data_IF_366501318630
#
_entry.id   IF_366501318630
#
_cell.length_a   1.000
_cell.length_b   1.000
_cell.length_c   1.000
_cell.angle_alpha   90.00
_cell.angle_beta   90.00
_cell.angle_gamma   90.00
#
_symmetry.space_group_name_H-M   'P 1'
#
loop_
_entity.id
_entity.type
_entity.pdbx_description
1 polymer ?
#
# COMPACT_ATOMS: atom_id res chain seq x y z
N UNK A 1 -17.84 -8.38 -14.42
CA UNK A 1 -17.96 -8.30 -12.71
C UNK A 1 -17.49 -7.73 -12.10
N UNK A 2 -17.17 -6.25 -12.44
CA UNK A 2 -16.93 -5.21 -11.15
C UNK A 2 -18.47 -4.48 -10.84
N UNK A 3 -19.25 -4.51 -10.90
CA UNK A 3 -20.88 -4.11 -10.30
C UNK A 3 -21.14 -5.69 -9.08
N UNK A 4 -20.70 -6.60 -9.00
CA UNK A 4 -21.05 -7.95 -8.53
C UNK A 4 -20.11 -7.82 -7.16
N UNK A 5 -18.44 -7.15 -7.30
CA UNK A 5 -17.63 -6.79 -5.89
C UNK A 5 -18.52 -5.24 -5.26
N UNK A 6 -18.64 -4.67 -6.04
CA UNK A 6 -19.84 -3.31 -5.14
C UNK A 6 -20.96 -3.56 -4.52
N UNK A 7 -21.58 -4.96 -4.89
CA UNK A 7 -22.51 -5.33 -4.56
C UNK A 7 -22.65 -6.19 -2.96
N UNK A 8 -21.62 -6.96 -3.33
CA UNK A 8 -21.06 -7.68 -2.10
C UNK A 8 -20.49 -6.98 -1.31
N UNK A 9 -19.79 -5.88 -1.47
CA UNK A 9 -19.37 -5.07 -0.57
C UNK A 9 -19.78 -4.12 0.40
N UNK A 10 -21.18 -3.58 -0.68
CA UNK A 10 -21.83 -2.35 0.74
C UNK A 10 -22.94 -3.97 1.27
N UNK A 11 -23.32 -5.03 0.76
CA UNK A 11 -24.17 -5.89 1.30
C UNK A 11 -24.04 -6.39 3.36
N UNK A 12 -23.02 -6.35 3.49
CA UNK A 12 -22.40 -7.07 4.47
C UNK A 12 -22.86 -5.79 5.08
N UNK A 13 -22.37 -4.96 5.57
CA UNK A 13 -22.84 -3.99 6.18
C UNK A 13 -24.08 -2.63 5.93
N UNK A 14 -24.74 -2.97 4.75
CA UNK A 14 -26.43 -2.41 4.42
C UNK A 14 -27.12 -2.42 5.32
N UNK A 15 -27.25 -3.29 6.30
CA UNK A 15 -28.06 -3.36 6.93
C UNK A 15 -28.54 -2.41 8.52
N UNK A 16 -26.70 -1.87 8.78
CA UNK A 16 -26.48 -1.10 10.07
C UNK A 16 -26.36 0.30 9.33
N UNK A 17 -25.71 0.16 7.88
CA UNK A 17 -25.86 1.51 7.34
C UNK A 17 -27.55 2.08 6.88
N UNK A 18 -28.22 1.47 5.99
CA UNK A 18 -29.44 1.57 6.37
C UNK A 18 -30.34 2.38 7.35
N UNK A 19 -29.86 1.24 8.47
CA UNK A 19 -31.01 1.70 9.90
C UNK A 19 -30.18 3.20 10.87
N UNK A 20 -29.10 3.47 10.55
CA UNK A 20 -28.82 4.39 10.69
C UNK A 20 -28.75 5.92 9.78
N UNK A 21 -29.66 5.98 8.83
CA UNK A 21 -30.05 6.98 7.90
C UNK A 21 -29.71 7.24 6.77
N UNK A 22 -28.62 5.83 6.31
CA UNK A 22 -28.24 5.86 4.45
C UNK A 22 -29.42 5.20 3.81
N UNK A 23 -29.41 5.57 2.33
CA UNK A 23 -30.32 5.16 1.96
C UNK A 23 -29.57 4.53 0.46
N UNK A 24 -30.07 3.41 0.12
CA UNK A 24 -29.31 2.93 -1.42
C UNK A 24 -30.21 3.65 -2.12
N UNK A 25 -29.66 4.18 -3.21
CA UNK A 25 -30.26 4.66 -4.51
C UNK A 25 -29.99 4.14 -5.59
N UNK A 26 -30.50 3.83 -6.69
CA UNK A 26 -30.13 3.84 -7.88
C UNK A 26 -30.63 4.28 -8.88
N UNK A 27 -29.50 4.90 -9.72
CA UNK A 27 -29.68 5.87 -10.72
C UNK A 27 -28.65 5.42 -12.41
N UNK A 28 -29.31 5.41 -13.43
CA UNK A 28 -28.71 5.62 -14.76
C UNK A 28 -28.05 6.80 -14.77
N UNK A 29 -26.39 6.39 -14.78
CA UNK A 29 -25.54 7.29 -15.84
C UNK A 29 -26.23 8.31 -17.04
N UNK A 30 -26.54 9.10 -17.20
CA UNK A 30 -26.86 10.19 -18.31
C UNK A 30 -26.04 9.77 -19.59
N UNK A 31 -24.66 9.88 -19.85
CA UNK A 31 -23.84 9.49 -20.53
C UNK A 31 -23.66 8.40 -21.20
N UNK A 32 -23.25 7.20 -20.25
CA UNK A 32 -23.57 5.61 -20.68
C UNK A 32 -24.38 4.94 -20.63
N UNK A 33 -25.42 5.27 -20.03
CA UNK A 33 -26.60 4.42 -19.49
C UNK A 33 -26.78 3.37 -18.99
N UNK A 34 -25.60 3.22 -18.13
CA UNK A 34 -25.26 2.14 -17.20
C UNK A 34 -25.97 2.36 -15.65
N UNK A 35 -26.52 1.44 -14.97
CA UNK A 35 -27.04 1.18 -13.86
C UNK A 35 -25.99 1.37 -12.60
N UNK A 36 -26.44 2.60 -11.91
CA UNK A 36 -25.53 2.70 -10.79
C UNK A 36 -26.33 2.95 -9.53
N UNK A 37 -25.53 1.78 -8.97
CA UNK A 37 -25.93 1.98 -7.06
C UNK A 37 -25.06 2.44 -6.54
N UNK A 38 -25.35 3.87 -5.15
CA UNK A 38 -24.74 4.60 -4.65
C UNK A 38 -25.63 4.78 -3.20
N UNK A 39 -24.87 4.79 -2.58
CA UNK A 39 -25.43 5.03 -0.90
C UNK A 39 -25.42 7.03 -0.43
N UNK A 40 -26.70 7.27 -0.41
CA UNK A 40 -26.64 8.57 -0.02
C UNK A 40 -27.44 9.19 1.28
N UNK A 41 -26.80 10.42 2.15
CA UNK A 41 -27.07 10.66 3.45
C UNK A 41 -27.46 12.04 3.37
N UNK A 42 -28.56 12.92 3.54
CA UNK A 42 -28.79 14.15 3.49
C UNK A 42 -28.82 14.26 4.69
N UNK A 43 -28.36 15.40 5.19
CA UNK A 43 -28.48 15.77 6.83
C UNK A 43 -28.32 17.33 6.54
N UNK A 44 -28.94 18.22 8.01
CA UNK A 44 -29.12 19.23 8.17
C UNK A 44 -28.56 19.86 8.86
N UNK A 45 -27.61 20.91 8.70
CA UNK A 45 -26.62 21.56 9.81
C UNK A 45 -27.08 22.61 10.92
N UNK A 46 -27.14 22.88 11.97
CA UNK A 46 -27.82 23.83 12.79
C UNK A 46 -27.64 25.06 12.31
N UNK A 47 -27.29 25.47 11.12
CA UNK A 47 -27.17 26.73 10.41
C UNK A 47 -28.12 26.67 9.32
N UNK A 48 -29.08 25.73 9.26
CA UNK A 48 -30.13 25.66 8.52
C UNK A 48 -29.22 24.92 6.97
N UNK A 49 -28.64 24.65 6.73
CA UNK A 49 -27.34 24.51 5.45
C UNK A 49 -27.53 22.73 5.42
N UNK A 50 -28.12 22.69 4.16
CA UNK A 50 -28.22 20.96 3.63
C UNK A 50 -26.72 20.80 3.09
N UNK A 51 -26.65 19.35 3.37
CA UNK A 51 -25.36 18.62 3.41
C UNK A 51 -25.43 17.39 2.50
N UNK A 52 -25.50 17.13 1.80
CA UNK A 52 -26.03 15.73 0.69
C UNK A 52 -24.65 15.18 0.76
N UNK A 53 -24.64 13.68 1.46
CA UNK A 53 -23.41 13.05 1.32
C UNK A 53 -23.79 11.60 0.16
N UNK A 54 -22.66 11.34 -0.47
CA UNK A 54 -23.28 10.46 -2.00
C UNK A 54 -21.68 9.68 -1.63
N UNK A 55 -21.96 8.04 -1.95
CA UNK A 55 -20.61 7.02 -1.57
C UNK A 55 -20.97 6.47 -3.08
N UNK A 56 -20.09 6.67 -3.90
CA UNK A 56 -19.42 5.44 -5.18
C UNK A 56 -18.09 4.89 -5.46
N UNK A 57 -18.23 3.68 -5.64
CA UNK A 57 -17.44 2.85 -6.36
C UNK A 57 -16.34 3.81 -7.35
N UNK A 58 -15.16 4.25 -6.79
CA UNK A 58 -14.05 4.60 -7.85
C UNK A 58 -13.48 3.70 -8.84
N UNK A 59 -13.34 3.72 -9.97
CA UNK A 59 -12.95 2.70 -10.58
C UNK A 59 -11.76 3.15 -10.52
N UNK A 60 -10.97 4.63 -10.49
CA UNK A 60 -9.58 4.95 -10.93
C UNK A 60 -9.04 4.17 -9.34
N UNK A 61 -9.89 4.35 -8.40
CA UNK A 61 -9.09 4.29 -7.05
C UNK A 61 -9.72 2.88 -7.26
N UNK A 62 -10.29 2.26 -7.10
CA UNK A 62 -10.52 0.52 -7.01
C UNK A 62 -11.15 0.42 -5.27
N UNK A 63 -11.39 1.88 -4.85
CA UNK A 63 -12.28 1.86 -3.77
C UNK A 63 -13.55 2.67 -3.57
N UNK A 64 -14.19 2.52 -2.31
CA UNK A 64 -16.12 3.72 -2.29
C UNK A 64 -14.86 4.96 -2.27
N UNK A 65 -15.85 6.13 -2.43
CA UNK A 65 -15.87 7.51 -2.36
C UNK A 65 -16.23 8.21 -2.31
N UNK A 66 -16.84 9.27 -0.90
CA UNK A 66 -17.05 10.36 -0.37
C UNK A 66 -17.44 11.28 -1.00
N UNK A 67 -18.28 12.02 -1.72
CA UNK A 67 -18.50 13.03 -2.49
C UNK A 67 -19.66 13.60 -1.12
N UNK A 68 -19.76 15.32 -1.34
CA UNK A 68 -20.34 16.06 -0.34
C UNK A 68 -20.44 17.22 -1.69
N UNK A 69 -22.18 17.17 -1.61
CA UNK A 69 -23.39 18.27 -2.10
C UNK A 69 -22.89 19.07 -1.26
N UNK A 70 -22.13 20.54 -0.65
CA UNK A 70 -22.97 21.32 0.05
C UNK A 70 -22.86 22.64 -0.73
N UNK A 71 -24.11 23.49 -0.44
CA UNK A 71 -24.33 24.47 -1.36
C UNK A 71 -24.42 25.82 -0.06
N UNK A 72 -24.03 26.91 -0.20
CA UNK A 72 -24.79 28.08 0.38
C UNK A 72 -26.22 28.77 -0.34
N UNK A 73 -26.45 29.62 0.57
CA UNK A 73 -27.91 29.99 0.57
C UNK A 73 -27.75 30.88 -1.16
N UNK A 74 -26.43 31.30 -1.23
CA UNK A 74 -26.11 31.87 -2.75
C UNK A 74 -25.80 31.02 -3.66
N UNK A 75 -25.70 29.41 -3.45
CA UNK A 75 -25.69 28.59 -4.90
C UNK A 75 -24.22 27.89 -5.16
N UNK A 76 -23.26 29.14 -3.86
CA UNK A 76 -22.18 28.45 -4.50
C UNK A 76 -21.29 27.24 -3.62
N UNK A 77 -20.79 26.54 -3.94
CA UNK A 77 -20.13 24.98 -3.20
C UNK A 77 -19.17 25.36 -2.17
N UNK A 78 -19.33 25.15 -0.94
CA UNK A 78 -19.16 25.60 0.40
C UNK A 78 -18.43 24.15 1.19
N UNK A 79 -16.91 24.43 1.33
CA UNK A 79 -16.41 23.21 1.99
C UNK A 79 -16.94 23.55 3.80
N UNK A 80 -16.85 22.49 4.89
CA UNK A 80 -17.26 22.62 6.09
C UNK A 80 -16.04 22.90 6.65
N UNK A 81 -16.37 24.14 7.97
CA UNK A 81 -15.10 24.89 8.53
C UNK A 81 -14.20 23.84 9.17
N UNK A 82 -12.81 23.82 9.54
CA UNK A 82 -11.79 23.37 9.07
C UNK A 82 -11.38 21.71 8.48
N UNK A 83 -11.86 21.97 7.27
CA UNK A 83 -11.68 20.71 6.35
C UNK A 83 -11.55 21.82 4.73
N UNK A 84 -11.02 23.05 4.98
CA UNK A 84 -10.67 23.72 3.43
C UNK A 84 -9.85 22.80 2.79
N UNK A 85 -8.77 22.34 3.11
CA UNK A 85 -7.51 21.55 2.50
C UNK A 85 -7.80 20.21 2.43
N UNK A 86 -8.75 19.50 3.11
CA UNK A 86 -8.82 17.88 2.88
C UNK A 86 -10.02 17.51 1.73
N UNK A 87 -10.07 18.51 1.06
CA UNK A 87 -11.72 18.34 0.19
C UNK A 87 -10.98 18.72 -0.93
N UNK A 88 -11.46 18.09 -1.97
CA UNK A 88 -10.82 18.69 -3.22
C UNK A 88 -12.16 18.87 -4.59
N UNK A 89 -12.95 20.29 -4.76
CA UNK A 89 -13.44 20.16 -5.60
C UNK A 89 -13.14 19.42 -7.06
N UNK A 90 -14.42 18.79 -7.46
CA UNK A 90 -14.66 17.72 -8.86
C UNK A 90 -16.35 18.00 -8.84
N UNK A 91 -16.04 17.27 -10.50
CA UNK A 91 -17.21 17.19 -11.00
C UNK A 91 -17.90 15.52 -10.48
N UNK A 92 -19.81 15.72 -10.28
CA UNK A 92 -20.39 14.74 -9.27
C UNK A 92 -20.28 13.52 -10.82
N UNK A 93 -20.47 12.36 -10.01
CA UNK A 93 -19.71 11.60 -10.84
C UNK A 93 -21.28 11.06 -11.88
N UNK A 94 -22.50 11.15 -11.62
CA UNK A 94 -23.48 11.45 -12.30
C UNK A 94 -24.26 12.49 -13.09
N UNK A 95 -24.30 13.53 -11.92
CA UNK A 95 -24.92 15.07 -12.57
C UNK A 95 -24.13 15.70 -12.99
N UNK A 96 -22.88 15.45 -13.09
CA UNK A 96 -21.73 16.63 -13.40
C UNK A 96 -21.95 17.66 -13.00
N UNK A 97 -22.38 18.01 -11.83
CA UNK A 97 -22.66 19.13 -10.84
C UNK A 97 -20.99 19.10 -10.14
N UNK A 98 -20.68 20.49 -9.71
CA UNK A 98 -19.47 20.84 -8.66
C UNK A 98 -19.80 20.14 -7.65
N UNK A 99 -19.22 19.28 -7.00
CA UNK A 99 -19.11 18.56 -5.48
C UNK A 99 -17.69 18.59 -4.84
N UNK A 100 -18.02 18.72 -3.68
CA UNK A 100 -16.42 18.42 -3.37
C UNK A 100 -16.23 16.28 -3.21
N UNK A 101 -14.75 16.45 -3.51
CA UNK A 101 -14.73 15.26 -3.29
C UNK A 101 -13.60 14.75 -2.16
N UNK A 102 -13.98 13.57 -1.09
CA UNK A 102 -12.97 13.69 -0.40
C UNK A 102 -11.87 12.41 -0.85
N UNK A 103 -10.78 12.50 -0.79
CA UNK A 103 -9.84 11.81 -1.37
C UNK A 103 -9.63 10.82 -0.53
N UNK A 104 -9.84 9.02 -0.98
CA UNK A 104 -9.92 7.69 -0.41
C UNK A 104 -9.08 7.69 1.12
N UNK A 105 -7.60 8.60 0.95
CA UNK A 105 -6.72 8.39 1.81
C UNK A 105 -6.91 9.25 2.55
N UNK A 106 -7.64 10.00 2.67
CA UNK A 106 -8.00 11.27 3.92
C UNK A 106 -9.04 10.88 4.86
N UNK A 107 -9.93 9.83 4.18
CA UNK A 107 -11.23 9.34 5.40
C UNK A 107 -11.28 9.37 6.70
N UNK A 108 -9.89 9.18 7.12
CA UNK A 108 -9.84 9.33 8.44
C UNK A 108 -9.75 10.99 9.21
N UNK A 109 -9.39 11.84 8.43
CA UNK A 109 -9.57 13.38 8.77
C UNK A 109 -10.88 13.73 8.96
N UNK A 110 -12.40 12.68 8.22
CA UNK A 110 -13.40 13.52 8.35
C UNK A 110 -14.02 12.84 9.63
N UNK A 111 -13.47 11.99 10.52
CA UNK A 111 -13.88 11.77 11.75
C UNK A 111 -13.95 12.77 11.94
N UNK A 112 -12.89 13.70 11.72
CA UNK A 112 -12.79 15.32 13.44
C UNK A 112 -14.24 15.88 13.00
N UNK A 113 -14.11 16.22 11.70
CA UNK A 113 -15.53 16.62 11.40
C UNK A 113 -17.08 16.08 11.77
N UNK A 114 -17.16 15.59 12.10
CA UNK A 114 -18.26 15.09 12.40
C UNK A 114 -18.68 15.29 13.69
N UNK A 115 -19.97 15.71 14.30
CA UNK A 115 -20.44 15.70 15.82
C UNK A 115 -20.51 14.22 16.44
N UNK A 116 -19.76 14.32 17.81
CA UNK A 116 -20.07 13.06 18.22
C UNK A 116 -21.44 12.45 18.52
N UNK A 117 -22.16 13.17 18.14
CA UNK A 117 -23.18 12.61 18.40
C UNK A 117 -24.08 12.05 16.85
N UNK A 118 -23.43 12.31 15.26
CA UNK A 118 -23.78 11.80 14.64
C UNK A 118 -23.28 10.31 14.24
N UNK A 119 -24.26 9.39 14.59
CA UNK A 119 -24.03 7.97 14.29
C UNK A 119 -23.79 7.54 12.64
N UNK A 120 -24.65 8.58 12.35
CA UNK A 120 -24.65 8.12 10.40
C UNK A 120 -23.75 8.56 9.70
N UNK A 121 -22.66 9.85 10.12
CA UNK A 121 -21.79 10.27 9.48
C UNK A 121 -20.45 9.96 9.69
N UNK A 122 -20.57 9.25 10.97
CA UNK A 122 -19.22 8.37 11.55
C UNK A 122 -19.04 6.98 10.36
N UNK A 123 -19.89 6.52 10.86
CA UNK A 123 -19.72 5.01 10.30
C UNK A 123 -19.28 4.78 9.11
N UNK A 124 -20.26 5.40 7.89
CA UNK A 124 -18.89 5.52 6.70
C UNK A 124 -17.60 5.40 6.98
N UNK A 125 -17.04 6.71 7.14
CA UNK A 125 -15.71 6.93 7.27
C UNK A 125 -14.79 6.08 7.68
N UNK A 126 -15.54 5.65 9.30
CA UNK A 126 -15.01 4.39 9.76
C UNK A 126 -14.82 3.28 9.15
N UNK A 127 -15.97 2.64 8.33
CA UNK A 127 -15.74 1.42 7.57
C UNK A 127 -15.59 1.73 6.32
N UNK A 128 -14.95 2.96 5.77
CA UNK A 128 -14.19 2.90 4.19
C UNK A 128 -12.78 3.15 4.91
N UNK A 129 -11.87 3.38 6.04
CA UNK A 129 -11.01 3.36 6.75
C UNK A 129 -10.98 2.42 7.90
N UNK A 130 -11.16 1.13 7.43
CA UNK A 130 -10.74 0.41 8.51
C UNK A 130 -10.29 0.60 10.09
N UNK A 131 -10.44 0.88 11.01
CA UNK A 131 -10.30 1.09 11.89
C UNK A 131 -9.26 0.06 12.83
N UNK A 132 -7.81 0.07 12.68
CA UNK A 132 -7.00 -0.83 13.49
C UNK A 132 -6.80 -0.05 14.91
N UNK A 133 -7.20 -1.40 15.65
CA UNK A 133 -7.37 -0.97 17.73
C UNK A 133 -6.00 -1.21 17.82
N UNK A 134 -5.95 0.25 18.08
CA UNK A 134 -4.87 0.86 18.64
C UNK A 134 -3.96 0.21 20.03
N UNK A 135 -2.79 0.05 20.24
CA UNK A 135 -2.42 -0.73 21.86
C UNK A 135 -1.07 -0.01 22.02
N UNK A 136 -1.22 0.51 23.07
CA UNK A 136 -0.12 0.98 24.02
C UNK A 136 0.42 2.00 23.47
N UNK A 137 -0.11 2.95 22.35
CA UNK A 137 0.04 3.99 21.47
C UNK A 137 0.73 3.58 19.61
N UNK A 138 1.17 2.12 19.61
CA UNK A 138 1.24 1.71 17.76
C UNK A 138 -0.44 1.59 16.96
N UNK A 139 -0.01 2.20 15.86
CA UNK A 139 -1.26 2.42 15.18
C UNK A 139 -1.60 1.50 14.74
N UNK A 140 -0.89 0.08 14.04
CA UNK A 140 -0.69 -1.11 13.25
C UNK A 140 -0.50 -2.22 14.41
N UNK A 141 -0.82 -2.49 15.42
CA UNK A 141 0.42 -3.13 16.18
C UNK A 141 0.93 -5.22 15.58
N UNK A 142 -0.07 -5.42 14.03
CA UNK A 142 0.03 -6.73 14.10
C UNK A 142 1.00 -6.47 12.75
N UNK A 143 0.97 -5.32 11.88
CA UNK A 143 1.93 -4.62 10.69
C UNK A 143 3.66 -4.48 11.91
N UNK A 144 3.40 -3.93 12.65
CA UNK A 144 4.51 -3.33 13.54
C UNK A 144 5.06 -4.50 14.00
N UNK A 145 4.70 -5.30 14.67
CA UNK A 145 5.08 -6.68 15.33
C UNK A 145 5.88 -7.72 13.96
N UNK A 146 5.09 -7.27 12.51
CA UNK A 146 5.78 -8.76 12.10
C UNK A 146 7.08 -7.88 11.05
N UNK A 147 6.92 -6.51 11.12
CA UNK A 147 7.90 -6.13 10.32
C UNK A 147 8.76 -6.02 10.49
N UNK A 148 9.05 -5.73 12.63
CA UNK A 148 10.03 -6.12 13.42
C UNK A 148 10.40 -7.37 13.16
N UNK A 149 9.96 -8.21 13.45
CA UNK A 149 10.16 -9.97 13.00
C UNK A 149 10.58 -9.97 12.06
N UNK A 150 10.83 -9.31 10.46
CA UNK A 150 11.45 -9.84 9.56
C UNK A 150 12.52 -8.88 9.41
N UNK A 151 12.89 -7.88 10.08
CA UNK A 151 13.79 -7.40 10.44
C UNK A 151 14.93 -7.80 11.63
N UNK A 152 14.62 -8.61 12.28
CA UNK A 152 15.08 -9.51 13.58
C UNK A 152 15.67 -10.88 12.64
N UNK A 153 14.70 -11.70 11.38
CA UNK A 153 15.13 -12.50 10.62
C UNK A 153 16.36 -12.11 9.88
N UNK A 154 16.31 -11.33 9.53
CA UNK A 154 17.48 -10.69 8.41
C UNK A 154 18.64 -10.16 9.34
N UNK A 155 18.71 -9.70 10.44
CA UNK A 155 20.04 -9.53 11.29
C UNK A 155 20.55 -10.99 11.75
N UNK A 156 19.83 -12.38 12.18
CA UNK A 156 20.30 -13.82 12.41
C UNK A 156 20.94 -14.19 11.14
N UNK A 157 19.86 -13.65 9.86
CA UNK A 157 20.63 -14.54 9.26
C UNK A 157 21.50 -13.77 8.32
N UNK A 158 21.67 -12.42 8.53
CA UNK A 158 23.27 -12.01 8.06
C UNK A 158 24.74 -12.11 9.09
N UNK A 159 23.77 -12.31 10.36
CA UNK A 159 25.09 -12.88 11.37
C UNK A 159 25.22 -14.05 11.06
N UNK A 160 24.10 -14.94 10.38
CA UNK A 160 24.86 -16.74 9.92
C UNK A 160 25.70 -16.55 8.90
N UNK A 161 25.80 -15.75 7.67
CA UNK A 161 25.96 -15.36 6.49
C UNK A 161 27.52 -14.86 7.30
N UNK A 162 27.71 -14.13 7.98
CA UNK A 162 29.12 -13.80 7.88
C UNK A 162 29.73 -14.96 8.60
N UNK A 163 29.18 -15.41 10.08
CA UNK A 163 29.92 -16.66 10.19
C UNK A 163 30.81 -17.53 9.52
N UNK A 164 29.13 -18.08 8.50
CA UNK A 164 29.73 -19.10 7.53
C UNK A 164 30.75 -18.74 6.40
N UNK A 165 30.27 -18.37 5.68
CA UNK A 165 30.93 -17.85 4.27
C UNK A 165 32.00 -17.24 4.48
N UNK A 166 32.75 -18.17 4.20
CA UNK A 166 34.26 -17.28 4.17
C UNK A 166 34.49 -15.76 3.45
N UNK A 167 35.73 -14.85 4.33
CA UNK A 167 36.05 -13.25 3.63
C UNK A 167 36.08 -13.31 1.77
N UNK A 168 37.21 -14.86 1.07
CA UNK A 168 37.19 -14.33 0.15
C UNK A 168 35.79 -14.68 -0.91
N UNK A 169 35.16 -15.44 -0.35
CA UNK A 169 34.07 -15.95 -1.46
C UNK A 169 33.41 -14.46 -1.84
N UNK A 170 33.09 -14.40 -3.72
CA UNK A 170 32.97 -13.68 -4.27
C UNK A 170 31.62 -13.00 -4.14
N UNK A 171 30.37 -13.39 -3.63
CA UNK A 171 29.88 -12.31 -3.72
C UNK A 171 29.48 -11.99 -2.57
N UNK A 172 29.99 -12.51 -1.42
CA UNK A 172 29.72 -11.94 -0.71
C UNK A 172 29.72 -10.06 0.36
N UNK A 173 30.48 -9.62 -0.13
CA UNK A 173 30.48 -8.04 0.03
C UNK A 173 28.81 -7.97 -0.59
N UNK A 174 28.06 -8.30 -1.58
CA UNK A 174 26.99 -7.61 -1.79
C UNK A 174 25.61 -8.55 -1.13
N UNK A 175 26.22 -9.83 -0.76
CA UNK A 175 24.86 -10.53 -0.07
C UNK A 175 24.62 -9.62 1.80
N UNK A 176 25.92 -9.17 1.90
CA UNK A 176 26.23 -8.03 2.95
C UNK A 176 25.60 -6.78 3.27
N UNK A 177 25.81 -5.81 1.97
CA UNK A 177 25.52 -4.53 1.73
C UNK A 177 23.74 -4.90 1.30
N UNK A 178 23.09 -6.20 0.19
CA UNK A 178 21.46 -6.14 0.49
C UNK A 178 20.84 -6.69 1.93
N UNK A 179 21.55 -7.64 2.53
CA UNK A 179 21.22 -7.96 4.19
C UNK A 179 21.05 -6.48 5.02
N UNK A 180 22.06 -5.54 4.75
CA UNK A 180 21.86 -4.52 5.58
C UNK A 180 20.73 -3.50 5.44
N UNK A 181 20.76 -3.47 3.97
CA UNK A 181 19.59 -2.27 3.29
C UNK A 181 18.10 -2.79 3.67
N UNK A 182 18.19 -4.17 3.94
CA UNK A 182 16.58 -4.99 3.79
C UNK A 182 16.18 -4.68 5.38
N UNK A 183 17.56 -4.94 6.27
CA UNK A 183 17.43 -4.97 7.99
C UNK A 183 16.99 -3.34 7.91
N UNK A 184 17.07 -2.51 6.92
CA UNK A 184 16.90 -1.11 7.56
C UNK A 184 15.57 -1.11 6.71
N UNK A 185 15.52 -0.74 5.56
CA UNK A 185 13.69 -1.27 5.27
C UNK A 185 12.50 -1.40 6.04
N UNK A 186 13.25 -2.58 6.86
CA UNK A 186 11.93 -3.64 7.84
C UNK A 186 11.81 -2.52 8.78
N UNK A 187 13.16 -1.35 9.47
CA UNK A 187 13.41 -0.67 10.31
C UNK A 187 12.31 0.50 10.33
N UNK A 188 11.99 0.63 8.88
CA UNK A 188 11.42 2.09 8.45
C UNK A 188 9.88 1.45 8.58
N UNK A 189 9.69 -0.19 7.69
CA UNK A 189 8.46 -0.57 7.55
C UNK A 189 7.84 -0.39 9.48
N UNK A 190 8.63 -0.93 10.23
CA UNK A 190 7.96 -0.80 11.95
C UNK A 190 7.94 0.50 12.33
N UNK A 191 8.93 1.31 11.80
CA UNK A 191 8.49 2.93 12.36
C UNK A 191 7.60 3.61 11.62
N UNK A 192 6.46 3.03 10.71
CA UNK A 192 5.92 3.69 9.85
C UNK A 192 4.17 3.43 10.29
N UNK A 193 4.35 1.65 10.58
CA UNK A 193 3.36 0.96 11.36
C UNK A 193 3.33 1.29 12.75
N UNK A 194 4.12 1.53 13.16
CA UNK A 194 3.73 2.37 14.68
C UNK A 194 3.24 3.43 14.65
N UNK A 195 4.06 4.35 14.04
CA UNK A 195 3.19 5.64 14.42
C UNK A 195 2.89 6.15 12.53
N UNK A 196 1.99 6.55 11.76
CA UNK A 196 1.90 7.06 10.63
C UNK A 196 2.25 8.61 10.65
N UNK A 197 2.94 9.10 9.97
CA UNK A 197 3.54 10.71 9.83
C UNK A 197 3.67 11.06 8.20
N UNK A 198 3.34 11.91 8.06
CA UNK A 198 4.31 12.52 6.43
C UNK A 198 5.46 12.02 6.26
N UNK A 199 6.30 11.63 7.15
CA UNK A 199 7.80 11.77 7.51
C UNK A 199 7.87 10.13 7.57
N UNK A 200 7.28 9.44 8.30
CA UNK A 200 7.52 7.65 8.42
C UNK A 200 6.70 7.07 7.22
N UNK A 201 6.04 8.00 6.50
CA UNK A 201 5.38 7.26 5.65
C UNK A 201 6.30 7.63 4.09
N UNK A 202 7.04 8.89 4.29
CA UNK A 202 8.29 8.94 2.35
C UNK A 202 9.21 8.14 3.14
N UNK A 203 9.58 8.14 4.35
CA UNK A 203 10.89 6.66 4.78
C UNK A 203 10.62 5.72 4.20
N UNK A 204 9.20 5.06 4.63
CA UNK A 204 8.93 3.47 4.31
C UNK A 204 8.87 3.09 3.04
N UNK A 205 8.29 4.19 1.67
CA UNK A 205 8.36 4.20 0.54
C UNK A 205 9.62 4.29 -0.04
N UNK A 206 10.45 4.97 0.73
CA UNK A 206 11.77 5.24 0.23
C UNK A 206 12.75 3.78 0.51
N UNK A 207 12.91 3.67 1.54
CA UNK A 207 13.47 2.14 2.07
C UNK A 207 12.95 1.16 1.00
N UNK A 208 11.89 1.01 0.91
CA UNK A 208 11.20 -0.38 0.40
C UNK A 208 11.67 0.05 -1.23
N UNK A 209 11.91 0.85 -1.77
CA UNK A 209 12.42 1.56 -3.40
C UNK A 209 13.57 1.01 -3.25
N UNK A 210 15.20 1.39 -2.26
CA UNK A 210 15.88 1.11 -2.45
C UNK A 210 16.38 -0.47 -1.76
N UNK A 211 15.27 -0.94 -1.28
CA UNK A 211 15.22 -2.17 -1.53
C UNK A 211 15.15 -3.15 -2.32
N UNK A 212 14.53 -2.81 -2.89
CA UNK A 212 13.91 -3.70 -4.33
C UNK A 212 14.69 -3.00 -4.73
N UNK A 213 15.66 -2.09 -5.38
CA UNK A 213 16.43 -1.72 -6.35
C UNK A 213 18.17 -2.45 -6.17
N UNK A 214 17.77 -2.53 -4.54
CA UNK A 214 19.05 -3.61 -4.34
C UNK A 214 18.93 -4.75 -4.53
N UNK A 215 17.72 -5.58 -4.46
CA UNK A 215 17.38 -7.04 -4.38
C UNK A 215 17.55 -7.33 -6.20
N UNK A 216 17.16 -6.11 -7.09
CA UNK A 216 17.15 -6.85 -8.26
C UNK A 216 18.83 -6.49 -8.73
N UNK A 217 19.58 -5.77 -8.02
CA UNK A 217 20.75 -5.46 -8.37
C UNK A 217 21.65 -6.52 -8.02
N UNK A 218 21.37 -6.73 -7.17
CA UNK A 218 21.78 -8.64 -6.23
C UNK A 218 21.63 -9.26 -7.50
N UNK A 219 20.35 -9.99 -8.18
CA UNK A 219 20.27 -11.10 -8.85
C UNK A 219 20.67 -10.58 -10.19
N UNK A 220 21.03 -9.49 -10.66
CA UNK A 220 21.59 -9.10 -11.90
C UNK A 220 23.37 -9.45 -11.68
N UNK A 221 24.03 -8.94 -10.73
CA UNK A 221 25.10 -9.54 -10.53
C UNK A 221 25.60 -11.11 -10.26
N UNK A 222 24.63 -11.76 -9.61
CA UNK A 222 24.28 -13.28 -9.61
C UNK A 222 24.07 -14.10 -10.93
N UNK A 223 23.15 -13.44 -11.68
CA UNK A 223 23.22 -13.35 -13.21
C UNK A 223 24.38 -13.64 -14.31
N UNK A 224 25.10 -12.17 -14.01
CA UNK A 224 26.02 -11.95 -14.86
C UNK A 224 27.48 -12.80 -14.32
N UNK A 225 27.36 -12.86 -13.13
CA UNK A 225 28.73 -13.33 -12.77
C UNK A 225 29.89 -12.87 -12.35
N UNK A 226 30.26 -12.77 -11.27
CA UNK A 226 31.53 -11.88 -10.75
C UNK A 226 32.64 -11.94 -11.73
N UNK A 227 32.80 -12.69 -11.69
CA UNK A 227 33.99 -12.49 -13.17
C UNK A 227 34.01 -12.32 -14.25
N UNK A 228 32.92 -11.83 -14.92
CA UNK A 228 32.56 -10.96 -15.86
C UNK A 228 31.83 -9.60 -15.64
N UNK A 229 31.65 -9.32 -14.07
CA UNK A 229 31.25 -7.99 -13.90
C UNK A 229 33.09 -6.60 -13.73
N UNK A 230 32.95 -6.18 -14.76
CA UNK A 230 33.90 -5.04 -14.98
C UNK A 230 33.76 -3.66 -13.36
N UNK A 231 34.94 -2.78 -13.14
CA UNK A 231 34.61 -1.89 -12.23
C UNK A 231 33.51 -0.77 -12.96
N UNK A 232 34.09 -0.73 -14.08
CA UNK A 232 32.85 0.18 -15.41
C UNK A 232 31.57 -0.17 -14.83
N UNK A 233 31.49 -1.38 -15.11
CA UNK A 233 30.36 -2.02 -15.45
C UNK A 233 29.29 -2.07 -14.35
N UNK A 234 30.02 -2.47 -12.89
CA UNK A 234 29.36 -2.08 -11.65
C UNK A 234 29.22 -0.58 -11.29
N UNK A 235 30.03 0.08 -11.80
CA UNK A 235 29.83 1.64 -11.46
C UNK A 235 28.66 1.85 -12.11
N UNK A 236 27.88 1.89 -13.53
CA UNK A 236 26.97 2.11 -14.65
C UNK A 236 25.64 1.35 -13.71
N UNK A 237 26.05 0.28 -13.65
CA UNK A 237 24.32 -0.46 -12.86
C UNK A 237 23.89 0.20 -11.49
N UNK A 238 25.08 0.65 -10.60
CA UNK A 238 25.04 1.10 -9.42
C UNK A 238 24.23 2.65 -9.46
N UNK A 239 25.28 3.67 -10.33
CA UNK A 239 24.55 4.51 -11.01
C UNK A 239 23.54 4.76 -11.40
N UNK A 240 23.16 3.68 -12.12
CA UNK A 240 21.61 3.70 -13.10
C UNK A 240 20.70 3.15 -12.15
N UNK A 241 20.96 2.55 -11.22
CA UNK A 241 20.06 2.25 -9.98
C UNK A 241 19.83 3.60 -9.25
N UNK A 242 21.01 4.09 -8.68
CA UNK A 242 20.68 5.73 -7.78
C UNK A 242 19.89 6.51 -8.62
N UNK A 243 20.27 6.06 -9.99
CA UNK A 243 19.67 7.82 -10.30
C UNK A 243 17.84 7.67 -10.80
N UNK A 244 17.85 6.03 -10.78
CA UNK A 244 16.39 5.75 -10.78
C UNK A 244 15.63 5.52 -9.69
N UNK A 245 15.95 5.30 -8.38
CA UNK A 245 15.72 5.60 -7.24
C UNK A 245 15.44 7.46 -7.15
N UNK A 246 16.48 7.75 -6.93
CA UNK A 246 16.15 9.48 -7.04
C UNK A 246 15.04 10.10 -8.06
N UNK A 247 14.94 9.73 -9.55
CA UNK A 247 14.08 10.00 -9.94
C UNK A 247 12.77 9.56 -9.59
N UNK A 248 12.47 8.08 -8.93
CA UNK A 248 11.61 7.80 -8.31
C UNK A 248 10.79 8.53 -7.40
N UNK A 249 11.67 8.98 -6.24
CA UNK A 249 11.27 9.65 -4.94
C UNK A 249 10.90 11.19 -5.61
N UNK A 250 11.85 11.85 -6.40
CA UNK A 250 11.46 13.08 -6.49
C UNK A 250 10.17 12.66 -7.17
N UNK A 251 9.76 12.23 -7.94
CA UNK A 251 8.04 12.03 -8.66
C UNK A 251 7.33 11.83 -7.44
N UNK A 252 7.36 10.78 -6.56
CA UNK A 252 6.94 10.50 -5.73
C UNK A 252 6.41 11.46 -4.70
N UNK A 253 7.48 11.91 -4.36
CA UNK A 253 7.43 12.54 -2.91
C UNK A 253 6.66 14.43 -3.35
N UNK A 254 6.88 14.54 -4.89
CA UNK A 254 6.40 15.81 -5.49
C UNK A 254 5.14 16.49 -4.81
N UNK A 255 4.06 17.17 -5.68
CA UNK A 255 2.91 17.65 -5.32
C UNK A 255 1.53 16.40 -4.73
N UNK A 256 1.44 15.99 -5.01
CA UNK A 256 0.78 14.44 -5.05
C UNK A 256 1.68 12.93 -4.71
N UNK A 257 1.15 12.25 -3.58
CA UNK A 257 1.53 11.21 -3.43
C UNK A 257 0.62 9.86 -4.25
N UNK A 258 1.53 9.44 -5.21
CA UNK A 258 0.69 8.45 -6.40
C UNK A 258 1.36 7.22 -5.83
N UNK A 259 -0.01 6.60 -4.80
CA UNK A 259 0.41 5.03 -4.64
C UNK A 259 0.35 4.32 -5.75
N UNK A 260 -0.46 4.65 -6.27
CA UNK A 260 -0.66 3.80 -7.76
C UNK A 260 0.30 3.69 -8.67
N UNK A 261 0.71 4.31 -8.86
CA UNK A 261 2.15 4.18 -9.84
C UNK A 261 3.42 3.64 -8.43
N UNK A 262 3.37 4.26 -7.51
CA UNK A 262 4.46 3.41 -6.89
C UNK A 262 4.20 2.08 -6.68
N UNK A 263 2.96 1.33 -6.74
CA UNK A 263 2.46 0.19 -6.52
C UNK A 263 3.55 -0.79 -7.96
N UNK A 264 2.43 -0.02 -9.19
CA UNK A 264 3.13 -0.41 -10.38
C UNK A 264 4.50 -0.81 -10.23
N UNK A 265 5.52 0.90 -9.83
CA UNK A 265 6.62 0.17 -9.74
C UNK A 265 7.38 -0.80 -9.08
N UNK A 266 7.12 -0.85 -8.11
CA UNK A 266 7.75 -1.99 -7.08
C UNK A 266 7.02 -3.37 -7.66
N UNK A 267 5.66 -3.75 -8.38
CA UNK A 267 5.43 -4.59 -9.10
C UNK A 267 6.34 -4.89 -10.06
N UNK A 268 6.32 -4.04 -10.99
CA UNK A 268 8.00 -4.02 -12.30
C UNK A 268 8.94 -4.91 -12.04
N UNK A 269 9.52 -3.97 -10.47
CA UNK A 269 10.96 -4.26 -10.52
C UNK A 269 10.92 -5.86 -9.63
N UNK A 270 10.10 -6.06 -8.98
CA UNK A 270 9.59 -7.37 -8.25
C UNK A 270 9.40 -8.87 -9.27
N UNK A 271 8.75 -8.19 -10.50
CA UNK A 271 8.88 -9.28 -11.66
C UNK A 271 9.62 -9.60 -12.22
N UNK A 272 10.47 -8.47 -12.18
CA UNK A 272 11.76 -8.82 -12.73
C UNK A 272 13.20 -9.45 -11.97
N UNK A 273 13.09 -9.12 -10.64
CA UNK A 273 13.86 -9.89 -9.76
C UNK A 273 13.78 -11.09 -9.49
N UNK A 274 12.04 -11.82 -9.62
CA UNK A 274 11.25 -13.17 -9.73
C UNK A 274 12.21 -13.88 -10.88
N UNK A 275 12.09 -13.20 -12.03
CA UNK A 275 12.29 -13.76 -13.51
C UNK A 275 13.68 -14.01 -13.19
N UNK A 276 14.56 -13.24 -12.93
CA UNK A 276 15.75 -13.32 -12.67
C UNK A 276 16.65 -14.44 -11.66
N UNK A 277 15.93 -14.63 -10.80
CA UNK A 277 16.16 -15.89 -9.98
C UNK A 277 15.57 -16.99 -10.63
N UNK A 278 14.75 -16.93 -11.22
CA UNK A 278 14.01 -18.37 -11.86
C UNK A 278 14.67 -18.72 -12.90
N UNK A 279 15.55 -18.00 -13.79
CA UNK A 279 16.11 -17.65 -14.78
C UNK A 279 17.25 -18.66 -14.54
N UNK A 280 17.92 -17.54 -12.82
CA UNK A 280 19.60 -18.45 -12.68
C UNK A 280 19.23 -19.82 -12.10
N UNK A 281 18.51 -20.14 -11.20
CA UNK A 281 17.92 -21.45 -10.50
C UNK A 281 17.98 -22.52 -11.96
N UNK A 282 16.87 -22.14 -12.73
CA UNK A 282 17.05 -23.08 -13.95
C UNK A 282 18.40 -23.49 -14.59
N UNK A 283 18.85 -22.02 -15.26
CA UNK A 283 20.07 -22.17 -15.46
C UNK A 283 21.29 -23.14 -14.80
N UNK A 284 21.64 -22.98 -13.42
CA UNK A 284 21.90 -23.76 -12.44
C UNK A 284 21.64 -24.85 -11.97
N UNK A 285 20.29 -25.01 -12.39
CA UNK A 285 20.12 -26.46 -11.54
C UNK A 285 20.79 -27.99 -11.36
N UNK A 286 21.71 -27.84 -12.75
CA UNK A 286 22.47 -29.31 -12.41
C UNK A 286 23.91 -28.91 -11.70
N UNK A 287 24.46 -27.91 -11.64
CA UNK A 287 25.81 -27.35 -11.10
C UNK A 287 25.68 -26.93 -9.77
N UNK A 288 24.90 -26.00 -9.07
CA UNK A 288 24.40 -25.62 -7.94
C UNK A 288 23.45 -26.84 -7.37
N UNK A 289 23.12 -27.51 -6.31
CA UNK A 289 22.07 -27.91 -5.65
C UNK A 289 21.50 -27.24 -4.83
N UNK A 290 22.06 -26.57 -4.10
CA UNK A 290 21.50 -25.26 -3.78
C UNK A 290 20.04 -24.25 -4.27
N UNK A 291 20.23 -24.16 -5.85
CA UNK A 291 19.64 -23.66 -6.63
C UNK A 291 18.01 -23.60 -6.29
N UNK A 292 17.61 -24.02 -6.20
CA UNK A 292 16.27 -24.64 -6.16
C UNK A 292 15.90 -23.95 -4.97
N UNK A 293 16.84 -23.85 -3.92
CA UNK A 293 16.21 -23.02 -2.66
C UNK A 293 15.97 -21.35 -2.85
N UNK A 294 16.58 -20.86 -4.11
CA UNK A 294 16.69 -19.59 -4.73
C UNK A 294 14.99 -19.32 -6.03
N UNK A 295 15.11 -20.43 -6.44
CA UNK A 295 13.52 -20.94 -6.88
C UNK A 295 12.36 -20.21 -6.16
N UNK A 296 12.62 -21.27 -5.06
CA UNK A 296 11.23 -21.02 -3.80
C UNK A 296 11.08 -20.12 -3.22
N UNK A 297 12.40 -19.45 -2.52
CA UNK A 297 12.15 -18.04 -1.60
C UNK A 297 11.45 -16.89 -2.55
N UNK A 298 12.01 -17.37 -4.38
CA UNK A 298 11.42 -15.77 -5.18
C UNK A 298 10.02 -15.84 -5.34
N UNK A 299 9.90 -17.35 -5.92
CA UNK A 299 8.25 -17.69 -6.13
C UNK A 299 7.45 -17.60 -5.26
N UNK A 300 7.82 -18.07 -3.58
CA UNK A 300 6.87 -18.04 -2.78
C UNK A 300 6.55 -16.69 -2.37
N UNK A 301 7.97 -15.58 -2.14
CA UNK A 301 7.95 -14.18 -2.08
C UNK A 301 7.01 -13.70 -2.97
N UNK A 302 6.68 -13.89 -4.53
CA UNK A 302 5.88 -13.55 -5.34
C UNK A 302 4.61 -13.96 -5.05
N UNK A 303 4.17 -15.12 -4.53
CA UNK A 303 2.58 -15.75 -4.29
C UNK A 303 2.22 -15.08 -2.85
N UNK A 304 3.59 -14.52 -1.72
CA UNK A 304 2.71 -14.13 -0.63
C UNK A 304 2.65 -12.47 -0.91
N UNK A 305 3.17 -12.30 -2.16
CA UNK A 305 2.68 -10.49 -2.56
C UNK A 305 1.71 -10.32 -2.85
N UNK A 306 0.65 -11.53 -3.91
CA UNK A 306 -0.49 -11.80 -3.62
C UNK A 306 -1.47 -11.59 -2.71
N UNK A 307 -1.16 -11.46 -1.35
CA UNK A 307 -2.08 -11.64 -0.01
C UNK A 307 -2.69 -10.42 -0.36
N UNK A 308 -1.30 -9.40 -0.94
CA UNK A 308 -1.89 -7.85 -0.67
C UNK A 308 -3.18 -7.34 -1.93
N UNK A 309 -3.68 -8.26 -2.54
CA UNK A 309 -4.62 -7.69 -3.65
C UNK A 309 -5.79 -8.88 -2.92
N UNK A 310 -5.66 -9.20 -1.60
CA UNK A 310 -7.10 -9.29 -1.19
C UNK A 310 -7.30 -8.21 0.03
N UNK A 311 -8.48 -7.90 -0.68
CA UNK A 311 -9.03 -6.94 0.48
C UNK A 311 -10.50 -7.50 1.03
N UNK A 312 -9.54 -7.56 2.62
CA UNK A 312 -10.59 -7.75 3.38
C UNK A 312 -10.41 -6.95 4.91
N UNK A 313 -11.61 -7.10 5.81
CA UNK A 313 -11.47 -5.91 7.20
C UNK A 313 -10.56 -6.91 8.02
N UNK A 314 -9.53 -6.04 8.77
CA UNK A 314 -8.93 -6.35 9.72
C UNK A 314 -9.82 -7.54 10.78
N UNK A 315 -9.17 -9.19 10.76
CA UNK A 315 -9.24 -9.31 11.66
C UNK A 315 -8.67 -8.95 13.13
N UNK A 316 -10.32 -8.59 14.00
CA UNK A 316 -9.70 -8.77 15.73
C UNK A 316 -9.33 -7.11 15.73
N UNK A 317 -9.48 -6.34 14.58
CA UNK A 317 -9.38 -5.31 14.39
C UNK A 317 -7.30 -4.76 14.03
N UNK A 318 -6.99 -5.75 13.76
CA UNK A 318 -5.50 -5.55 13.76
C UNK A 318 -4.71 -6.71 12.99
N UNK A 319 -5.52 -7.53 12.36
CA UNK A 319 -4.83 -8.25 11.09
C UNK A 319 -5.60 -8.50 9.73
N UNK A 320 -5.10 -7.52 9.07
CA UNK A 320 -5.66 -7.31 7.21
C UNK A 320 -5.11 -7.92 6.87
N UNK A 321 -4.96 -7.88 4.93
CA UNK A 321 -4.17 -8.16 4.28
C UNK A 321 -2.60 -7.99 4.08
N UNK A 322 -2.57 -6.76 4.43
CA UNK A 322 -0.97 -6.29 4.68
C UNK A 322 0.05 -6.63 5.74
N UNK A 323 -0.57 -6.67 6.89
CA UNK A 323 0.20 -7.75 7.90
C UNK A 323 0.12 -9.19 7.74
N UNK A 324 -0.38 -9.90 7.10
CA UNK A 324 -0.69 -11.17 6.62
C UNK A 324 0.91 -11.19 5.83
N UNK A 325 0.67 -10.10 4.59
CA UNK A 325 1.71 -10.17 3.85
C UNK A 325 3.04 -10.12 4.67
N UNK A 326 3.44 -9.41 5.48
CA UNK A 326 4.39 -9.58 6.50
C UNK A 326 5.18 -10.65 7.41
N UNK A 327 3.64 -11.46 7.78
CA UNK A 327 3.86 -12.37 8.57
C UNK A 327 4.06 -13.17 7.32
N UNK A 328 4.09 -13.61 6.05
CA UNK A 328 4.31 -14.27 5.35
C UNK A 328 5.73 -14.80 5.00
N UNK A 329 6.14 -13.07 4.74
CA UNK A 329 7.57 -13.45 4.51
C UNK A 329 8.64 -14.05 5.31
N UNK A 330 8.52 -14.12 7.00
CA UNK A 330 9.22 -13.86 7.82
C UNK A 330 9.80 -15.47 7.59
N UNK A 331 8.56 -16.49 7.66
CA UNK A 331 10.06 -17.90 7.13
C UNK A 331 10.47 -18.13 6.11
N UNK A 332 10.20 -17.04 5.39
CA UNK A 332 11.17 -16.81 3.85
C UNK A 332 12.54 -16.46 4.15
N UNK A 333 12.60 -15.62 4.67
CA UNK A 333 14.49 -14.96 5.25
C UNK A 333 15.57 -15.81 5.38
N UNK A 334 15.03 -17.16 6.43
CA UNK A 334 15.72 -18.18 7.33
C UNK A 334 16.34 -18.79 5.91
N UNK A 335 15.03 -19.22 4.78
CA UNK A 335 15.76 -19.89 3.81
C UNK A 335 16.46 -19.06 3.16
N UNK A 336 16.55 -18.05 2.74
CA UNK A 336 17.15 -17.18 1.80
C UNK A 336 18.63 -17.11 2.29
N UNK A 337 19.01 -17.25 3.66
CA UNK A 337 20.70 -17.16 4.34
C UNK A 337 21.06 -19.08 4.30
N UNK A 338 20.23 -19.68 4.16
CA UNK A 338 20.52 -21.12 4.62
C UNK A 338 21.03 -22.06 3.29
#
# INVERSE_FOLDING_TARGET
>A
MLVKHSRRFLKRSLDHVLRIGWRLETTRRPVTGDTVEYLRLVTLDPDGVTNDYSVFYSESYSVPVLYLSRYSDSGELVAPSGCEDCLTPTDHPISGAPVLFFHPCRTSEWAVLTPKSDAGLKYIPSWMSWPFARFLGIQEPASTLFSMLNGIAHVFGLSALLRQVKSEAPFRGWWIANGLIMILCWVFSTIFHTRDTPFTEKLDYAGGMIANVAALTAVTVRLVGIERLTRTGTMIMLGAGCSFVYRHLKFLFGVSFDYGYNMKVHLAIGGFHVIGWLCWAFLNRSTCPYAWKGAAVNFLMAATMALELLDFPPFLWTLDAHALWHLSTIPLIPLWYS
#
